data_IF_283029957923
#
_entry.id   IF_283029957923
#
_cell.length_a   1.000
_cell.length_b   1.000
_cell.length_c   1.000
_cell.angle_alpha   90.00
_cell.angle_beta   90.00
_cell.angle_gamma   90.00
#
_symmetry.space_group_name_H-M   'P 1'
#
loop_
_entity.id
_entity.type
_entity.pdbx_description
1 polymer ?
#
# COMPACT_ATOMS: atom_id res chain seq x y z
N UNK A 1 -10.44 10.38 52.79
CA UNK A 1 -11.55 10.46 51.47
C UNK A 1 -10.94 10.61 50.72
N UNK A 2 -11.01 10.30 49.38
CA UNK A 2 -10.90 10.39 48.48
C UNK A 2 -12.01 10.74 47.95
N UNK A 3 -11.94 12.13 46.75
CA UNK A 3 -13.18 12.52 46.52
C UNK A 3 -14.34 11.93 45.73
N UNK A 4 -15.81 12.03 45.62
CA UNK A 4 -16.10 11.18 44.36
C UNK A 4 -15.69 10.80 43.04
N UNK A 5 -15.66 10.31 42.47
CA UNK A 5 -14.93 10.50 40.72
C UNK A 5 -16.89 10.64 40.05
N UNK A 6 -16.50 12.00 39.54
CA UNK A 6 -17.18 12.48 38.66
C UNK A 6 -17.28 11.61 37.73
N UNK A 7 -18.76 10.95 36.92
CA UNK A 7 -19.21 10.13 35.94
C UNK A 7 -18.55 11.38 35.03
N UNK A 8 -17.94 10.01 33.82
CA UNK A 8 -17.81 10.89 32.25
C UNK A 8 -18.01 9.51 31.42
N UNK A 9 -18.38 10.02 30.02
CA UNK A 9 -18.76 9.09 29.65
C UNK A 9 -17.51 7.71 28.78
N UNK A 10 -16.17 7.59 29.58
CA UNK A 10 -15.65 6.73 29.30
C UNK A 10 -14.86 6.34 30.82
N UNK A 11 -15.46 6.04 32.11
CA UNK A 11 -16.24 5.84 32.93
C UNK A 11 -16.49 4.18 33.43
N UNK A 12 -17.35 3.83 32.54
CA UNK A 12 -17.93 2.62 32.51
C UNK A 12 -16.80 1.93 31.13
N UNK A 13 -16.23 2.61 30.56
CA UNK A 13 -15.25 1.58 29.55
C UNK A 13 -14.29 0.21 30.05
N UNK A 14 -14.35 -0.32 29.28
CA UNK A 14 -13.26 -1.68 29.83
C UNK A 14 -11.83 -1.27 29.64
N UNK A 15 -10.92 -1.89 30.19
CA UNK A 15 -9.51 -1.22 30.54
C UNK A 15 -8.80 -1.18 29.22
N UNK A 16 -8.84 -2.89 28.13
CA UNK A 16 -8.30 -2.28 26.90
C UNK A 16 -8.63 -1.48 25.85
N UNK A 17 -9.38 -0.27 26.51
CA UNK A 17 -9.76 0.59 25.97
C UNK A 17 -9.06 1.91 26.12
N UNK A 18 -8.06 1.61 27.43
CA UNK A 18 -7.53 2.75 27.58
C UNK A 18 -5.95 2.47 27.57
N UNK A 19 -4.88 3.00 26.92
CA UNK A 19 -3.44 2.66 26.27
C UNK A 19 -2.99 2.30 27.97
N UNK A 20 -3.07 3.19 29.16
CA UNK A 20 -2.45 3.25 29.89
C UNK A 20 -2.85 1.99 31.21
N UNK A 21 -4.15 1.52 30.84
CA UNK A 21 -4.77 0.37 31.60
C UNK A 21 -3.96 -1.11 30.99
N UNK A 22 -4.00 -0.81 29.62
CA UNK A 22 -3.46 -2.37 28.98
C UNK A 22 -2.31 -2.09 28.19
N UNK A 23 -1.77 -1.24 28.44
CA UNK A 23 -0.34 -1.32 27.88
C UNK A 23 0.36 -0.59 28.34
N UNK A 24 0.68 0.71 29.00
CA UNK A 24 1.93 1.69 29.20
C UNK A 24 1.93 1.26 31.35
N UNK A 25 0.76 1.10 31.71
CA UNK A 25 0.85 0.34 32.86
C UNK A 25 0.86 -1.15 33.56
N UNK A 26 1.01 -1.95 32.46
CA UNK A 26 1.17 -3.46 32.22
C UNK A 26 2.25 -3.98 32.20
N UNK A 27 2.66 -4.65 33.00
CA UNK A 27 4.00 -5.25 32.82
C UNK A 27 4.25 -5.54 31.20
N UNK A 28 5.23 -6.18 30.35
CA UNK A 28 5.16 -6.31 29.01
C UNK A 28 4.84 -7.57 28.74
N UNK A 29 4.87 -8.30 30.06
CA UNK A 29 4.70 -10.13 29.69
C UNK A 29 3.16 -10.26 29.67
N UNK A 30 2.79 -9.15 30.31
CA UNK A 30 0.91 -9.43 30.40
C UNK A 30 0.12 -8.88 29.29
N UNK A 31 0.44 -8.28 28.92
CA UNK A 31 0.00 -7.40 27.76
C UNK A 31 -0.60 -8.14 26.38
N UNK A 32 -1.61 -8.57 27.07
CA UNK A 32 -2.67 -9.07 25.78
C UNK A 32 -3.94 -8.05 25.23
N UNK A 33 -3.41 -7.86 23.63
CA UNK A 33 -4.09 -6.75 23.23
C UNK A 33 -5.10 -7.39 22.43
N UNK A 34 -5.39 -8.99 22.65
CA UNK A 34 -6.95 -9.15 21.93
C UNK A 34 -7.44 -9.68 23.44
N UNK A 35 -8.85 -8.83 22.40
CA UNK A 35 -9.89 -8.75 23.41
C UNK A 35 -10.91 -10.08 22.53
N UNK A 36 -12.23 -9.47 22.20
CA UNK A 36 -13.21 -10.69 21.12
C UNK A 36 -13.46 -9.80 19.52
N UNK A 37 -12.57 -10.71 19.05
CA UNK A 37 -12.49 -10.48 17.71
C UNK A 37 -13.55 -10.17 16.81
N UNK A 38 -14.06 -10.02 15.50
CA UNK A 38 -15.53 -9.91 15.03
C UNK A 38 -15.38 -11.46 14.30
N UNK A 39 -14.47 -11.37 13.82
CA UNK A 39 -13.74 -12.64 12.76
C UNK A 39 -12.40 -13.06 13.40
N UNK A 40 -12.35 -14.42 12.76
CA UNK A 40 -11.13 -14.74 13.15
C UNK A 40 -10.16 -15.55 11.28
N UNK A 41 -8.62 -15.07 11.72
CA UNK A 41 -8.10 -15.41 10.34
C UNK A 41 -7.52 -16.30 10.68
N UNK A 42 -7.64 -17.00 9.24
CA UNK A 42 -7.12 -19.16 9.79
C UNK A 42 -5.61 -19.15 9.07
N UNK A 43 -4.73 -20.00 9.21
CA UNK A 43 -3.72 -20.10 8.36
C UNK A 43 -3.58 -20.29 7.06
N UNK A 44 -4.81 -20.80 7.09
CA UNK A 44 -4.64 -20.97 5.26
C UNK A 44 -5.56 -19.88 4.80
N UNK A 45 -5.65 -19.04 4.96
CA UNK A 45 -6.30 -18.00 4.81
C UNK A 45 -5.42 -17.43 3.63
N UNK A 46 -5.80 -16.67 3.02
CA UNK A 46 -4.28 -16.39 1.66
C UNK A 46 -4.43 -14.19 2.01
N UNK A 47 -3.74 -14.04 2.85
CA UNK A 47 -3.83 -12.67 3.28
C UNK A 47 -2.50 -11.50 2.30
N UNK A 48 -3.48 -10.80 1.43
CA UNK A 48 -2.93 -9.96 0.86
C UNK A 48 -2.48 -8.43 1.60
N UNK A 49 -1.63 -7.82 1.23
CA UNK A 49 -1.52 -6.30 2.20
C UNK A 49 -1.22 -5.05 0.97
N UNK A 50 -1.65 -4.13 1.12
CA UNK A 50 -1.00 -2.46 0.19
C UNK A 50 -0.84 -1.61 1.43
N UNK A 51 0.10 -0.63 0.60
CA UNK A 51 -0.09 0.32 1.60
C UNK A 51 1.25 1.04 1.47
N UNK A 52 1.54 1.75 2.82
CA UNK A 52 3.57 2.14 2.88
C UNK A 52 4.19 1.16 3.27
N UNK A 53 5.32 1.21 4.03
CA UNK A 53 6.38 1.16 5.04
C UNK A 53 5.34 0.11 6.41
N UNK A 54 4.10 0.82 6.54
CA UNK A 54 3.29 -0.34 7.76
C UNK A 54 3.11 -2.02 7.49
N UNK A 55 2.54 -1.70 5.65
CA UNK A 55 1.70 -3.00 5.33
C UNK A 55 3.33 -4.17 5.28
N UNK A 56 4.27 -3.33 4.40
CA UNK A 56 5.75 -3.98 4.49
C UNK A 56 5.78 -5.13 5.89
N UNK A 57 5.81 -4.30 6.85
CA UNK A 57 6.04 -4.80 8.68
C UNK A 57 4.66 -6.18 8.55
N UNK A 58 3.64 -5.89 8.76
CA UNK A 58 2.55 -6.80 8.56
C UNK A 58 2.83 -7.98 7.62
N UNK A 59 3.15 -7.83 6.15
CA UNK A 59 3.84 -9.17 5.16
C UNK A 59 4.65 -9.76 5.76
N UNK A 60 5.64 -8.87 6.69
CA UNK A 60 6.44 -9.97 6.78
C UNK A 60 6.51 -10.53 8.17
N UNK A 61 5.50 -10.02 9.27
CA UNK A 61 4.84 -10.81 10.39
C UNK A 61 3.99 -11.60 10.02
N UNK A 62 2.81 -11.49 9.32
CA UNK A 62 2.12 -12.46 8.64
C UNK A 62 3.17 -13.78 8.22
N UNK A 63 3.94 -13.59 7.23
CA UNK A 63 4.91 -14.59 6.70
C UNK A 63 5.24 -15.47 7.76
N UNK A 64 6.04 -14.70 9.06
CA UNK A 64 7.09 -15.39 10.01
C UNK A 64 5.98 -16.36 11.21
N UNK A 65 4.56 -15.34 11.13
CA UNK A 65 3.92 -16.54 12.06
C UNK A 65 3.14 -17.68 11.73
N UNK A 66 3.41 -17.82 10.24
CA UNK A 66 2.85 -19.46 9.95
C UNK A 66 1.26 -19.18 8.67
N UNK A 67 1.07 -17.91 8.52
CA UNK A 67 0.22 -17.31 7.64
C UNK A 67 0.41 -17.74 6.57
N UNK A 68 -0.39 -18.14 5.92
CA UNK A 68 -0.52 -18.12 4.11
C UNK A 68 -0.37 -16.36 3.57
N UNK A 69 1.12 -16.23 3.73
CA UNK A 69 0.74 -14.51 2.99
C UNK A 69 0.73 -14.72 0.89
N UNK A 70 0.06 -14.24 0.68
CA UNK A 70 -0.32 -14.10 -0.81
C UNK A 70 0.75 -13.77 -1.51
N UNK A 71 1.50 -14.45 -2.80
CA UNK A 71 2.34 -13.71 -3.65
C UNK A 71 1.50 -13.87 -4.87
N UNK A 72 1.69 -13.46 -5.77
CA UNK A 72 1.13 -13.25 -7.12
C UNK A 72 2.27 -12.66 -8.36
N UNK A 73 3.23 -11.99 -7.85
CA UNK A 73 3.98 -11.34 -8.60
C UNK A 73 5.56 -11.81 -7.91
N UNK A 74 5.91 -13.24 -8.10
CA UNK A 74 6.95 -13.83 -7.11
C UNK A 74 8.58 -13.76 -7.72
N UNK A 75 8.76 -13.41 -8.99
CA UNK A 75 9.86 -13.27 -10.15
C UNK A 75 10.32 -14.55 -10.06
N UNK A 76 9.58 -15.79 -9.96
CA UNK A 76 10.51 -16.57 -9.84
C UNK A 76 11.34 -17.31 -10.91
N UNK A 77 11.36 -16.72 -12.27
CA UNK A 77 12.70 -16.67 -13.29
C UNK A 77 14.18 -16.41 -12.74
N UNK A 78 14.16 -15.38 -11.70
CA UNK A 78 15.25 -14.89 -11.04
C UNK A 78 15.54 -15.83 -9.87
N UNK A 79 17.38 -15.70 -9.73
CA UNK A 79 17.72 -15.96 -8.80
C UNK A 79 16.89 -14.65 -7.19
N UNK A 80 17.26 -15.68 -6.32
CA UNK A 80 16.75 -14.91 -4.78
C UNK A 80 17.59 -13.45 -5.05
N UNK A 81 18.91 -13.46 -5.02
CA UNK A 81 19.55 -12.11 -4.58
C UNK A 81 18.56 -11.09 -5.64
N UNK A 82 18.64 -11.51 -7.06
CA UNK A 82 17.95 -10.43 -8.11
C UNK A 82 16.41 -10.74 -7.76
N UNK A 83 16.00 -11.10 -7.32
CA UNK A 83 14.28 -11.23 -7.14
C UNK A 83 14.43 -10.40 -5.96
N UNK A 84 15.02 -10.02 -4.83
CA UNK A 84 15.30 -9.09 -3.62
C UNK A 84 15.52 -7.80 -4.18
N UNK A 85 16.85 -7.40 -5.41
CA UNK A 85 17.05 -6.15 -5.37
C UNK A 85 16.20 -5.65 -6.44
N UNK A 86 15.24 -6.56 -7.11
CA UNK A 86 14.07 -5.97 -7.86
C UNK A 86 12.82 -5.84 -7.23
N UNK A 87 12.95 -5.77 -5.84
CA UNK A 87 11.54 -5.43 -4.92
C UNK A 87 10.57 -6.14 -5.03
N UNK A 88 10.70 -7.72 -5.56
CA UNK A 88 9.72 -8.96 -5.24
C UNK A 88 9.73 -9.00 -3.79
N UNK A 89 8.44 -9.80 -4.10
CA UNK A 89 8.37 -10.25 -2.19
C UNK A 89 7.75 -9.48 -1.50
N UNK A 90 7.79 -8.03 -1.58
CA UNK A 90 7.74 -7.15 -0.56
C UNK A 90 6.47 -6.39 -0.65
N UNK A 91 5.56 -6.95 -1.47
CA UNK A 91 4.32 -6.77 -1.59
C UNK A 91 3.55 -7.62 -2.28
N UNK A 92 2.43 -8.32 -2.24
CA UNK A 92 1.92 -9.69 -2.93
C UNK A 92 2.28 -9.47 -4.53
N UNK A 93 2.16 -8.45 -5.44
CA UNK A 93 2.43 -7.85 -6.23
C UNK A 93 3.01 -6.80 -6.40
N UNK A 94 3.80 -6.60 -7.40
CA UNK A 94 5.13 -5.36 -7.55
C UNK A 94 4.60 -3.98 -8.17
N UNK A 95 3.69 -3.55 -7.08
CA UNK A 95 3.16 -2.14 -7.34
C UNK A 95 3.79 -1.13 -6.57
N UNK A 96 4.76 -1.37 -5.57
CA UNK A 96 5.46 -0.71 -4.66
C UNK A 96 4.52 -0.24 -3.72
N UNK A 97 5.37 1.13 -3.17
CA UNK A 97 4.62 1.66 -1.75
C UNK A 97 2.81 2.51 -2.38
N UNK A 98 1.74 1.92 -1.88
CA UNK A 98 0.42 2.82 -1.58
C UNK A 98 0.72 3.96 -0.87
N UNK A 99 -0.01 5.48 -1.07
CA UNK A 99 -0.12 6.13 0.07
C UNK A 99 -1.52 7.08 0.55
N UNK A 100 -1.97 6.67 -1.12
CA UNK A 100 -3.75 7.26 -0.77
C UNK A 100 -4.47 6.14 -1.78
N UNK A 101 -5.92 6.62 -1.20
CA UNK A 101 -7.06 5.67 -1.63
C UNK A 101 -7.32 5.93 -3.19
N UNK A 102 -6.80 7.24 -3.78
CA UNK A 102 -6.64 7.29 -4.84
C UNK A 102 -5.83 6.16 -5.67
N UNK A 103 -4.81 6.68 -5.00
CA UNK A 103 -3.54 5.29 -5.97
C UNK A 103 -3.89 4.20 -5.94
N UNK A 104 -4.69 3.76 -4.55
CA UNK A 104 -5.56 1.94 -4.31
C UNK A 104 -6.15 1.86 -5.45
N UNK A 105 -7.43 2.74 -5.55
CA UNK A 105 -8.49 2.75 -6.85
C UNK A 105 -7.74 2.77 -8.27
N UNK A 106 -6.80 3.33 -8.33
CA UNK A 106 -6.38 3.89 -9.87
C UNK A 106 -5.44 2.12 -10.27
N UNK A 107 -5.04 1.85 -9.30
CA UNK A 107 -4.22 0.65 -9.22
C UNK A 107 -5.57 -0.76 -9.29
N UNK A 108 -6.28 -0.62 -8.78
CA UNK A 108 -7.65 -1.65 -9.18
C UNK A 108 -8.41 -1.14 -10.66
N UNK A 109 -8.68 -0.26 -10.75
CA UNK A 109 -9.19 0.15 -12.15
C UNK A 109 -8.18 -0.17 -13.02
N UNK A 110 -6.57 -0.13 -13.28
CA UNK A 110 -5.68 -0.70 -14.44
C UNK A 110 -5.62 -1.84 -14.32
N UNK A 111 -6.06 -2.88 -13.15
CA UNK A 111 -5.51 -3.91 -13.14
C UNK A 111 -7.15 -4.93 -13.84
N UNK A 112 -8.28 -4.18 -14.04
CA UNK A 112 -9.63 -4.58 -14.27
C UNK A 112 -9.68 -4.09 -15.82
N UNK A 113 -8.61 -2.87 -16.07
CA UNK A 113 -9.05 -2.97 -17.30
C UNK A 113 -9.93 -1.73 -17.79
N UNK A 114 -10.62 -1.07 -16.41
CA UNK A 114 -11.76 0.23 -16.49
C UNK A 114 -10.86 1.70 -16.85
N UNK A 115 -9.52 1.28 -16.87
CA UNK A 115 -8.44 2.57 -16.98
C UNK A 115 -7.82 2.18 -17.45
N UNK A 116 -7.51 3.28 -18.85
CA UNK A 116 -6.01 2.95 -18.95
C UNK A 116 -5.06 4.12 -18.45
N UNK A 117 -3.86 3.37 -18.26
CA UNK A 117 -2.93 4.53 -17.54
C UNK A 117 -1.93 5.22 -18.75
N UNK A 118 -2.41 6.47 -18.50
CA UNK A 118 -1.76 7.17 -19.51
C UNK A 118 0.09 8.20 -19.26
N UNK A 119 0.29 7.48 -18.08
CA UNK A 119 1.60 8.14 -17.40
C UNK A 119 2.51 7.47 -18.52
N UNK A 120 3.26 8.11 -19.05
CA UNK A 120 4.35 7.83 -19.66
C UNK A 120 5.23 7.46 -18.45
N UNK A 121 6.30 6.05 -19.33
CA UNK A 121 7.87 6.12 -18.22
C UNK A 121 8.25 7.53 -18.52
N UNK A 122 9.00 7.44 -17.42
CA UNK A 122 9.51 8.96 -16.72
C UNK A 122 11.36 8.09 -17.17
N UNK A 123 12.03 9.04 -17.56
CA UNK A 123 13.12 8.92 -17.90
C UNK A 123 14.26 9.58 -16.36
N UNK A 124 15.12 8.85 -16.18
CA UNK A 124 16.26 9.48 -15.34
C UNK A 124 17.00 10.18 -15.30
N UNK A 125 18.01 10.81 -14.94
CA UNK A 125 19.51 11.34 -15.36
C UNK A 125 20.65 10.55 -16.09
N UNK A 126 20.10 9.35 -15.14
CA UNK A 126 21.55 8.22 -15.90
C UNK A 126 20.94 8.12 -17.29
N UNK A 127 19.75 8.08 -17.80
CA UNK A 127 18.99 7.64 -19.21
C UNK A 127 18.26 6.57 -18.64
N UNK A 128 18.14 5.45 -17.50
CA UNK A 128 17.27 4.72 -17.23
C UNK A 128 15.97 5.00 -17.11
N UNK A 129 14.99 4.53 -17.61
CA UNK A 129 13.44 4.48 -17.15
C UNK A 129 12.74 4.13 -16.09
N UNK A 130 12.03 4.75 -15.25
CA UNK A 130 10.70 4.04 -14.35
C UNK A 130 9.24 4.61 -14.10
N UNK A 131 8.50 3.85 -13.67
CA UNK A 131 7.19 2.93 -13.71
C UNK A 131 6.69 4.67 -12.82
N UNK A 132 6.19 6.09 -13.18
CA UNK A 132 5.63 6.64 -12.25
C UNK A 132 4.35 6.48 -11.39
N UNK A 133 3.88 5.53 -11.57
CA UNK A 133 3.14 4.76 -10.96
C UNK A 133 3.30 3.87 -10.08
N UNK A 134 4.61 3.07 -9.92
CA UNK A 134 4.91 2.37 -9.28
C UNK A 134 6.09 2.43 -8.25
N UNK A 135 6.34 2.93 -7.14
CA UNK A 135 7.70 3.65 -6.34
C UNK A 135 8.80 2.43 -6.30
N UNK A 136 9.75 2.79 -7.07
CA UNK A 136 11.14 1.86 -6.66
C UNK A 136 10.93 0.69 -6.87
N UNK A 137 9.80 -0.01 -8.19
CA UNK A 137 9.68 -1.28 -8.21
C UNK A 137 10.66 -1.46 -8.77
N UNK A 138 11.97 -1.50 -9.31
CA UNK A 138 13.34 -2.03 -10.12
C UNK A 138 14.59 -0.31 -9.27
N UNK A 139 14.94 -0.68 -8.22
CA UNK A 139 16.30 0.94 -8.24
C UNK A 139 16.94 0.91 -9.30
N UNK A 140 17.67 0.00 -10.29
CA UNK A 140 17.83 -0.23 -10.92
C UNK A 140 17.70 0.77 -12.81
N UNK A 141 16.34 1.04 -12.61
CA UNK A 141 15.96 1.44 -13.94
C UNK A 141 15.42 0.01 -14.97
N UNK A 142 14.50 0.68 -15.97
CA UNK A 142 14.40 0.32 -17.32
C UNK A 142 15.33 0.45 -18.47
N UNK A 143 15.69 -0.50 -19.20
CA UNK A 143 16.58 0.26 -20.01
C UNK A 143 15.75 1.38 -21.28
N UNK A 144 14.37 0.82 -21.08
CA UNK A 144 13.82 2.04 -22.48
C UNK A 144 12.11 2.20 -21.76
N UNK A 145 11.62 3.24 -22.12
CA UNK A 145 10.02 3.32 -21.98
C UNK A 145 9.51 1.72 -22.26
N UNK A 146 9.60 1.18 -23.32
CA UNK A 146 9.13 -0.11 -23.93
C UNK A 146 9.31 -0.94 -22.21
N UNK A 147 10.68 -1.19 -22.21
CA UNK A 147 10.43 -2.04 -21.29
C UNK A 147 9.77 -1.71 -19.72
N UNK A 148 9.69 -0.97 -19.98
CA UNK A 148 8.27 -0.07 -18.41
C UNK A 148 6.97 -0.65 -19.13
N UNK A 149 6.55 -0.04 -20.28
CA UNK A 149 5.60 -1.24 -20.69
C UNK A 149 4.92 -2.49 -20.55
N UNK A 150 6.51 -3.00 -20.93
CA UNK A 150 6.09 -4.54 -21.37
C UNK A 150 5.78 -4.96 -19.48
N UNK A 151 6.80 -4.59 -18.83
CA UNK A 151 6.48 -5.19 -17.32
C UNK A 151 5.39 -4.54 -16.74
N UNK A 152 4.80 -3.42 -17.01
CA UNK A 152 3.53 -3.07 -16.39
C UNK A 152 1.81 -4.13 -17.08
N UNK A 153 2.36 -4.75 -17.88
CA UNK A 153 1.71 -5.63 -18.83
C UNK A 153 1.57 -7.02 -18.20
N UNK A 154 2.81 -7.60 -17.57
CA UNK A 154 2.94 -8.29 -16.61
C UNK A 154 2.77 -8.71 -15.71
N UNK A 155 2.35 -6.87 -14.64
CA UNK A 155 2.33 -6.91 -13.10
C UNK A 155 0.90 -6.55 -13.08
N UNK A 156 0.03 -5.95 -14.52
CA UNK A 156 -1.46 -5.69 -13.79
C UNK A 156 -2.52 -7.28 -13.88
N UNK A 157 -1.73 -7.73 -15.01
CA UNK A 157 -2.38 -9.21 -14.47
C UNK A 157 -2.38 -10.22 -13.34
N UNK A 158 -0.94 -9.92 -12.37
CA UNK A 158 -0.77 -10.24 -11.24
C UNK A 158 -1.39 -9.46 -10.08
N UNK A 159 -1.42 -7.99 -10.03
CA UNK A 159 -2.15 -7.09 -8.81
C UNK A 159 -4.05 -8.08 -9.53
N UNK A 160 -4.70 -8.01 -10.61
CA UNK A 160 -5.13 -8.50 -10.54
C UNK A 160 -6.11 -9.57 -10.54
N UNK A 161 -4.75 -10.89 -10.19
CA UNK A 161 -5.16 -12.09 -9.29
C UNK A 161 -4.90 -11.96 -8.24
N UNK A 162 -4.19 -11.07 -7.49
CA UNK A 162 -4.02 -10.68 -6.06
C UNK A 162 -5.41 -10.35 -5.79
N UNK A 163 -6.57 -9.70 -5.80
CA UNK A 163 -7.17 -9.49 -6.16
C UNK A 163 -8.72 -10.26 -5.70
N UNK A 164 -8.68 -10.95 -7.17
CA UNK A 164 -9.31 -11.92 -7.03
C UNK A 164 -8.87 -13.37 -6.16
N UNK A 165 -7.82 -13.52 -5.62
CA UNK A 165 -7.16 -14.70 -4.44
C UNK A 165 -7.41 -14.47 -3.44
N UNK A 166 -7.36 -13.16 -2.80
CA UNK A 166 -7.37 -12.39 -1.35
C UNK A 166 -8.48 -13.15 -0.95
N UNK A 167 -8.33 -14.31 0.40
CA UNK A 167 -9.44 -13.97 0.92
C UNK A 167 -9.35 -12.73 2.29
N UNK A 168 -8.65 -12.00 2.69
CA UNK A 168 -8.15 -11.29 3.12
C UNK A 168 -7.52 -10.10 2.76
N UNK A 169 -7.87 -8.73 2.25
CA UNK A 169 -6.84 -7.98 1.84
C UNK A 169 -7.24 -6.52 3.06
N UNK A 170 -5.74 -6.64 3.62
CA UNK A 170 -5.32 -5.02 4.50
C UNK A 170 -5.14 -4.17 3.78
N UNK A 171 -5.27 -3.00 3.23
CA UNK A 171 -4.76 -2.13 2.88
C UNK A 171 -4.49 -0.86 4.14
N UNK A 172 -3.60 -0.29 4.41
CA UNK A 172 -2.77 0.79 5.63
C UNK A 172 -3.38 1.90 5.11
N UNK A 173 -4.27 2.58 5.64
CA UNK A 173 -4.61 3.95 5.03
C UNK A 173 -3.46 5.18 5.36
N UNK A 174 -2.97 5.52 4.18
CA UNK A 174 -1.62 6.59 4.69
C UNK A 174 -1.87 8.39 4.21
N UNK A 175 -1.02 8.74 3.55
CA UNK A 175 -0.91 10.03 3.36
C UNK A 175 -2.41 10.49 2.38
N UNK A 176 -2.46 11.92 2.37
CA UNK A 176 -3.49 12.64 1.65
C UNK A 176 -3.06 13.26 0.40
N UNK A 177 -1.98 13.96 1.22
CA UNK A 177 -0.68 14.33 0.20
C UNK A 177 -0.34 13.61 -1.42
N UNK A 178 -0.11 13.85 -2.43
CA UNK A 178 -0.19 13.64 -3.43
C UNK A 178 0.40 14.03 -4.50
N UNK A 179 0.88 13.94 -5.86
CA UNK A 179 0.83 14.84 -7.03
C UNK A 179 0.60 14.11 -8.33
N UNK A 180 -0.63 15.38 -8.31
CA UNK A 180 -1.86 14.64 -9.65
C UNK A 180 -0.95 15.10 -11.06
N UNK A 181 -1.19 14.37 -12.20
CA UNK A 181 -1.71 14.82 -13.60
C UNK A 181 -2.77 15.82 -13.67
N UNK A 182 -2.57 17.11 -14.19
CA UNK A 182 -3.44 17.85 -14.84
C UNK A 182 -4.46 17.54 -16.06
N UNK A 183 -3.52 16.51 -16.87
CA UNK A 183 -4.03 16.41 -18.00
C UNK A 183 -5.24 14.96 -18.35
N UNK A 184 -4.84 14.03 -16.78
CA UNK A 184 -5.86 12.99 -16.88
C UNK A 184 -6.41 13.07 -15.69
N UNK A 185 -5.86 13.22 -14.12
CA UNK A 185 -6.13 13.32 -12.92
C UNK A 185 -5.35 12.16 -12.64
N UNK A 186 -4.46 11.10 -13.23
CA UNK A 186 -3.52 10.24 -12.38
C UNK A 186 -2.45 10.81 -11.60
N UNK A 187 -2.80 10.34 -10.31
CA UNK A 187 -2.12 10.20 -9.41
C UNK A 187 -0.40 9.40 -9.34
N UNK A 188 0.30 10.33 -9.29
CA UNK A 188 1.63 9.65 -9.32
C UNK A 188 2.51 9.12 -7.87
N UNK A 189 3.44 8.04 -7.71
CA UNK A 189 3.91 7.68 -6.67
C UNK A 189 4.96 8.43 -5.80
N UNK A 190 4.74 9.14 -6.25
CA UNK A 190 6.33 10.25 -6.26
C UNK A 190 6.17 11.56 -6.87
N UNK A 191 6.83 12.41 -6.22
CA UNK A 191 6.72 13.91 -7.43
C UNK A 191 7.61 13.63 -8.42
N UNK A 192 7.24 14.58 -9.06
CA UNK A 192 7.64 14.47 -10.47
C UNK A 192 9.29 15.19 -10.35
N UNK A 193 10.37 14.84 -10.97
CA UNK A 193 11.84 14.72 -10.69
C UNK A 193 12.07 14.03 -9.82
N UNK A 194 11.59 13.65 -8.44
CA UNK A 194 12.42 12.59 -7.07
C UNK A 194 12.97 11.33 -8.03
N UNK A 195 11.82 10.89 -8.41
CA UNK A 195 12.73 9.43 -8.93
C UNK A 195 12.84 9.38 -10.30
N UNK A 196 12.51 10.17 -10.98
CA UNK A 196 13.04 10.05 -12.78
C UNK A 196 11.35 11.29 -13.09
N UNK A 197 11.75 11.80 -14.66
CA UNK A 197 10.95 12.98 -14.65
C UNK A 197 11.38 14.05 -14.78
N UNK A 198 10.16 15.33 -14.73
CA UNK A 198 11.11 16.39 -14.57
C UNK A 198 9.43 17.33 -13.99
N UNK A 199 9.92 17.72 -12.73
CA UNK A 199 8.11 19.00 -12.73
C UNK A 199 8.11 19.83 -13.60
N UNK A 200 6.55 20.57 -14.20
CA UNK A 200 6.19 21.02 -14.81
C UNK A 200 4.81 21.82 -14.00
N UNK A 201 4.97 22.51 -14.04
CA UNK A 201 3.82 23.24 -13.22
C UNK A 201 2.05 23.07 -14.22
N UNK A 202 2.15 23.38 -15.48
CA UNK A 202 1.53 22.96 -16.41
C UNK A 202 0.87 21.86 -16.25
N UNK A 203 1.39 20.64 -16.29
CA UNK A 203 1.15 19.33 -16.11
C UNK A 203 0.84 19.00 -14.93
N UNK A 204 1.43 19.35 -14.12
CA UNK A 204 1.19 18.57 -12.64
C UNK A 204 1.58 19.68 -11.69
N UNK A 205 0.13 19.30 -10.53
CA UNK A 205 -0.48 19.73 -9.23
C UNK A 205 0.18 18.93 -8.02
N UNK A 206 0.42 19.65 -7.03
CA UNK A 206 0.28 18.73 -5.67
C UNK A 206 -1.04 18.96 -5.01
N UNK A 207 -1.77 17.84 -4.61
CA UNK A 207 -3.13 18.04 -4.09
C UNK A 207 -2.65 17.33 -2.84
N UNK A 208 -3.64 17.71 -1.73
CA UNK A 208 -3.94 16.97 -0.54
C UNK A 208 -5.46 17.03 -0.47
N UNK A 209 -5.71 15.72 -0.54
CA UNK A 209 -7.21 15.37 -0.64
C UNK A 209 -8.00 15.46 0.72
N UNK A 210 -9.02 15.80 0.93
CA UNK A 210 -10.13 15.92 1.51
C UNK A 210 -10.39 14.42 2.16
N UNK A 211 -11.04 14.12 3.38
CA UNK A 211 -11.66 13.41 3.86
C UNK A 211 -12.98 12.89 3.09
N UNK A 212 -13.70 13.96 2.45
CA UNK A 212 -14.75 13.38 1.32
C UNK A 212 -14.16 12.61 -0.05
N UNK A 213 -12.78 13.01 -0.23
CA UNK A 213 -12.57 12.67 -1.80
C UNK A 213 -11.44 11.70 -1.35
N UNK A 214 -11.05 10.94 -0.17
CA UNK A 214 -10.29 9.62 0.72
C UNK A 214 -11.51 9.08 0.27
N UNK A 215 -12.38 9.08 1.32
CA UNK A 215 -13.18 8.30 1.46
C UNK A 215 -13.86 7.98 0.09
N UNK A 216 -14.44 8.59 -0.69
CA UNK A 216 -15.22 8.59 -1.68
C UNK A 216 -14.35 7.64 -2.65
N UNK A 217 -13.36 7.66 -2.98
CA UNK A 217 -12.35 6.85 -3.32
C UNK A 217 -11.63 5.22 -2.90
N UNK A 218 -12.01 5.40 -1.44
CA UNK A 218 -12.35 4.22 -0.60
C UNK A 218 -13.26 3.41 -0.77
N UNK A 219 -14.40 4.20 -1.19
CA UNK A 219 -16.01 3.68 -1.53
C UNK A 219 -16.06 3.45 -2.59
N UNK A 220 -15.83 3.84 -3.59
CA UNK A 220 -15.41 2.88 -5.06
C UNK A 220 -14.56 2.04 -5.15
N UNK A 221 -13.62 2.01 -4.43
CA UNK A 221 -13.22 0.46 -4.21
C UNK A 221 -13.52 -0.45 -3.85
N UNK A 222 -14.74 -0.09 -2.94
CA UNK A 222 -15.44 -1.54 -1.57
C UNK A 222 -16.61 -2.04 -2.81
#
# INVERSE_FOLDING_TARGET
MHPPTIPHPYSELQSYQFWRRSISAVEAHLVDPVTHPRFTVTTDARVATAGSCFAQHISRRISRSGYRYLVTEDGGSLLAEERTAAGYGLFPARFGNIYTTVQLLQLFEEAFGEREGVADAWQRPDGRYVDPLRQQVDPRGFASADCVLQDRARHLPCVRSMFEQADIFIFTLGLTEAWRSRVDGTVFSSAPGVVGGAFDPDRHEFVNFSLEETYAALREFL
#
